data_IF_244136235056
#
_entry.id   IF_244136235056
#
_cell.length_a   1.000
_cell.length_b   1.000
_cell.length_c   1.000
_cell.angle_alpha   90.00
_cell.angle_beta   90.00
_cell.angle_gamma   90.00
#
_symmetry.space_group_name_H-M   'P 1'
#
loop_
_entity.id
_entity.type
_entity.pdbx_description
1 polymer ?
#
# COMPACT_ATOMS: atom_id res chain seq x y z
N UNK A 1 -3.67 3.31 11.56
CA UNK A 1 -2.84 3.62 10.09
C UNK A 1 -2.91 2.31 9.00
N UNK A 2 -3.16 1.08 9.50
CA UNK A 2 -3.08 0.08 8.55
C UNK A 2 -4.64 0.11 8.70
N UNK A 3 -5.50 0.26 9.34
CA UNK A 3 -6.90 0.02 8.78
C UNK A 3 -7.41 0.82 7.64
N UNK A 4 -6.91 1.88 7.26
CA UNK A 4 -7.29 2.43 5.84
C UNK A 4 -7.28 1.97 4.62
N UNK A 5 -6.57 0.53 4.94
CA UNK A 5 -6.60 -0.57 3.90
C UNK A 5 -7.33 -1.82 3.92
N UNK A 6 -8.24 -1.59 4.65
CA UNK A 6 -9.22 -2.33 5.01
C UNK A 6 -10.76 -2.11 5.38
N UNK A 7 -11.62 -2.49 5.83
CA UNK A 7 -13.35 -1.98 5.68
C UNK A 7 -13.48 -1.82 7.07
N UNK A 8 -14.09 -0.82 7.13
CA UNK A 8 -14.63 -0.89 8.98
C UNK A 8 -15.67 -1.82 8.91
N UNK A 9 -16.15 -2.24 7.82
CA UNK A 9 -17.49 -3.76 8.39
C UNK A 9 -17.12 -4.77 8.52
N UNK A 10 -15.57 -5.11 8.16
CA UNK A 10 -15.20 -6.32 8.44
C UNK A 10 -14.38 -6.44 10.08
N UNK A 11 -14.42 -5.07 11.03
CA UNK A 11 -14.37 -4.83 12.36
C UNK A 11 -15.40 -5.18 12.88
N UNK A 12 -16.09 -6.35 13.47
CA UNK A 12 -17.40 -6.62 13.60
C UNK A 12 -17.78 -5.65 14.63
N UNK A 13 -19.34 -5.30 14.85
CA UNK A 13 -20.15 -4.40 15.62
C UNK A 13 -20.21 -4.58 16.72
N UNK A 14 -18.73 -4.23 17.88
CA UNK A 14 -18.85 -3.82 19.10
C UNK A 14 -17.95 -2.38 19.28
N UNK A 15 -17.77 -2.05 18.17
CA UNK A 15 -17.00 -0.34 18.65
C UNK A 15 -17.18 0.56 17.93
N UNK A 16 -19.04 0.54 17.46
CA UNK A 16 -19.42 1.73 16.21
C UNK A 16 -19.60 2.86 17.44
N UNK A 17 -19.36 3.33 18.12
CA UNK A 17 -19.74 4.12 18.94
C UNK A 17 -18.86 5.06 20.01
N UNK A 18 -17.26 4.86 19.81
CA UNK A 18 -16.62 5.91 20.25
C UNK A 18 -15.39 6.29 19.60
N UNK A 19 -15.17 6.40 18.21
CA UNK A 19 -14.18 6.83 17.61
C UNK A 19 -14.84 7.47 16.53
N UNK A 20 -15.27 8.90 16.50
CA UNK A 20 -14.85 10.26 15.84
C UNK A 20 -13.35 9.96 15.76
N UNK A 21 -12.53 9.51 14.36
CA UNK A 21 -11.18 9.82 14.29
C UNK A 21 -10.84 12.02 13.81
N UNK A 22 -10.89 12.36 15.13
CA UNK A 22 -10.95 13.23 15.27
C UNK A 22 -8.86 13.60 15.39
N UNK A 23 -9.13 13.89 13.79
CA UNK A 23 -7.84 14.77 13.12
C UNK A 23 -6.33 14.08 13.53
N UNK A 24 -6.59 12.93 13.32
CA UNK A 24 -4.86 11.87 13.87
C UNK A 24 -4.11 12.14 12.38
N UNK A 25 -3.04 12.30 12.64
CA UNK A 25 -1.91 13.02 11.63
C UNK A 25 -2.21 12.58 10.60
N UNK A 26 -3.34 12.59 9.71
CA UNK A 26 -2.76 11.74 8.56
C UNK A 26 -1.77 11.86 7.26
N UNK A 27 -0.45 11.69 7.13
CA UNK A 27 0.17 11.87 6.28
C UNK A 27 0.02 11.68 4.63
N UNK A 28 -0.04 12.98 4.26
CA UNK A 28 -0.49 12.98 3.22
C UNK A 28 0.37 12.07 2.04
N UNK A 29 1.33 11.74 2.24
CA UNK A 29 2.02 11.13 1.69
C UNK A 29 2.52 9.77 2.09
N UNK A 30 2.09 8.29 1.42
CA UNK A 30 2.27 7.03 1.91
C UNK A 30 2.47 6.21 0.62
N UNK A 31 3.89 5.03 1.47
CA UNK A 31 4.16 4.48 0.64
C UNK A 31 3.90 3.11 0.84
N UNK A 32 3.09 1.98 -0.12
CA UNK A 32 2.76 0.52 0.23
C UNK A 32 4.11 -0.04 -0.52
N UNK A 33 4.62 -0.80 0.12
CA UNK A 33 5.91 -1.52 -0.29
C UNK A 33 5.61 -2.92 -0.12
N UNK A 34 5.87 -4.35 -0.91
CA UNK A 34 5.77 -5.51 -1.08
C UNK A 34 6.41 -6.54 -1.98
N UNK A 35 6.14 -7.74 -1.92
CA UNK A 35 7.12 -8.49 -3.03
C UNK A 35 5.52 -8.65 -3.92
N UNK A 36 6.50 -9.29 -5.15
CA UNK A 36 5.28 -10.29 -6.05
C UNK A 36 3.90 -10.72 -5.57
N UNK A 37 2.98 -10.12 -6.23
CA UNK A 37 2.19 -11.36 -5.89
C UNK A 37 1.55 -11.43 -5.03
N UNK A 38 1.28 -10.53 -3.50
CA UNK A 38 1.34 -10.13 -2.16
C UNK A 38 -0.24 -9.02 -2.11
N UNK A 39 -0.68 -9.02 -3.20
CA UNK A 39 -2.06 -8.12 -3.03
C UNK A 39 -2.15 -6.69 -2.80
N UNK A 40 -1.22 -5.86 -2.98
CA UNK A 40 -0.77 -4.64 -3.33
C UNK A 40 -1.71 -4.06 -4.08
N UNK A 41 -2.20 -4.47 -5.32
CA UNK A 41 -3.55 -3.57 -5.91
C UNK A 41 -4.97 -3.74 -5.43
N UNK A 42 -5.05 -4.93 -4.87
CA UNK A 42 -6.25 -4.96 -4.12
C UNK A 42 -6.30 -4.21 -2.70
N UNK A 43 -5.24 -4.03 -1.95
CA UNK A 43 -4.84 -2.99 -0.90
C UNK A 43 -5.05 -1.41 -1.51
N UNK A 44 -4.58 -1.56 -2.29
CA UNK A 44 -4.68 -0.05 -3.16
C UNK A 44 -6.24 0.58 -3.40
N UNK A 45 -6.59 -0.74 -4.21
CA UNK A 45 -8.02 -0.41 -4.45
C UNK A 45 -8.84 -0.44 -3.50
N UNK A 46 -8.61 -1.35 -2.61
CA UNK A 46 -9.59 -0.85 -1.50
C UNK A 46 -9.06 0.61 -0.50
N UNK A 47 -8.28 0.79 -0.20
CA UNK A 47 -7.84 2.14 0.08
C UNK A 47 -8.71 3.33 -1.14
N UNK A 48 -8.80 3.16 -2.02
CA UNK A 48 -9.52 3.84 -2.51
C UNK A 48 -10.40 4.05 -2.66
N UNK A 49 -11.50 2.78 -2.54
CA UNK A 49 -12.84 2.56 -2.04
C UNK A 49 -12.88 3.23 -0.58
N UNK A 50 -12.22 3.12 0.13
CA UNK A 50 -12.86 3.50 1.66
C UNK A 50 -12.15 4.98 1.50
N UNK A 51 -11.72 5.42 0.91
CA UNK A 51 -11.66 7.13 0.89
C UNK A 51 -12.62 7.60 0.22
N UNK A 52 -13.51 6.77 -0.74
CA UNK A 52 -14.19 7.39 -1.78
C UNK A 52 -15.49 7.49 -1.17
N UNK A 53 -15.41 6.52 0.06
CA UNK A 53 -16.54 6.51 0.83
C UNK A 53 -16.66 6.92 2.08
N UNK A 54 -15.83 7.40 2.74
CA UNK A 54 -15.40 8.36 3.98
C UNK A 54 -15.88 9.68 3.53
N UNK A 55 -15.82 10.22 2.01
CA UNK A 55 -15.62 11.38 1.75
C UNK A 55 -17.20 12.00 1.75
N UNK A 56 -17.56 12.89 2.51
CA UNK A 56 -18.78 13.68 2.78
C UNK A 56 -19.44 14.46 0.67
N UNK A 57 -18.19 15.08 0.32
CA UNK A 57 -18.48 15.34 -1.09
C UNK A 57 -17.98 14.15 -2.20
N UNK A 58 -18.47 15.17 -3.55
CA UNK A 58 -18.40 13.96 -4.95
C UNK A 58 -17.25 14.28 -5.62
N UNK A 59 -15.96 14.23 -4.47
CA UNK A 59 -14.73 14.52 -5.23
C UNK A 59 -14.08 12.67 -5.43
N UNK A 60 -13.31 12.91 -6.27
CA UNK A 60 -13.07 11.61 -6.84
C UNK A 60 -11.64 11.14 -6.21
N UNK A 61 -11.22 9.87 -6.11
CA UNK A 61 -9.88 9.38 -6.05
C UNK A 61 -9.55 8.50 -7.74
N UNK A 62 -8.08 9.47 -7.96
CA UNK A 62 -7.68 9.09 -8.65
C UNK A 62 -6.63 7.91 -9.34
N UNK A 63 -7.04 6.61 -9.51
CA UNK A 63 -6.33 5.48 -9.66
C UNK A 63 -4.86 5.57 -10.68
N UNK A 64 -3.81 5.80 -10.47
CA UNK A 64 -2.96 5.58 -11.55
C UNK A 64 -2.30 4.33 -11.88
N UNK A 65 -2.13 3.30 -12.97
CA UNK A 65 -1.74 2.43 -13.24
C UNK A 65 -1.56 1.84 -14.81
N UNK A 66 -0.56 0.99 -14.89
CA UNK A 66 -0.62 -0.01 -16.35
C UNK A 66 -2.10 -0.44 -16.55
N UNK A 67 -3.10 -0.08 -17.68
CA UNK A 67 -3.74 -0.68 -18.61
C UNK A 67 -3.56 -2.29 -18.38
N UNK A 68 -2.63 -3.00 -19.10
CA UNK A 68 -2.48 -4.36 -19.09
C UNK A 68 -2.05 -5.04 -17.72
N UNK A 69 -1.58 -4.28 -16.61
CA UNK A 69 -1.70 -5.25 -15.26
C UNK A 69 -3.19 -5.28 -15.07
N UNK A 70 -3.76 -4.36 -15.12
CA UNK A 70 -5.33 -4.12 -14.43
C UNK A 70 -6.22 -5.35 -15.16
N UNK A 71 -6.09 -5.19 -16.83
CA UNK A 71 -6.88 -6.39 -17.55
C UNK A 71 -5.92 -7.87 -17.22
N UNK A 72 -4.84 -7.80 -16.80
CA UNK A 72 -4.48 -9.55 -17.00
C UNK A 72 -4.73 -9.72 -15.62
N UNK A 73 -4.89 -8.88 -14.56
CA UNK A 73 -5.07 -9.73 -12.80
C UNK A 73 -6.23 -8.42 -12.10
N UNK A 74 -7.06 -8.18 -12.40
CA UNK A 74 -7.81 -6.87 -11.51
C UNK A 74 -7.95 -7.57 -10.29
N UNK A 75 -8.01 -6.07 -9.42
CA UNK A 75 -8.18 -6.48 -8.18
C UNK A 75 -8.93 -6.99 -7.05
N UNK A 76 -8.55 -7.80 -6.22
CA UNK A 76 -9.85 -8.39 -5.62
C UNK A 76 -10.39 -7.21 -4.62
N UNK A 77 -11.66 -7.54 -4.63
CA UNK A 77 -12.14 -7.06 -3.93
C UNK A 77 -12.48 -7.27 -2.42
N UNK A 78 -12.59 -6.57 -1.45
CA UNK A 78 -12.75 -7.08 0.29
C UNK A 78 -14.47 -7.79 0.70
N UNK A 79 -14.15 -8.67 1.17
CA UNK A 79 -15.50 -9.55 1.98
C UNK A 79 -16.68 -8.46 2.13
N UNK A 80 -17.31 -9.05 1.49
CA UNK A 80 -18.56 -7.69 1.54
C UNK A 80 -19.19 -6.38 0.56
N UNK A 81 -18.10 -6.43 0.33
CA UNK A 81 -18.15 -5.04 -1.34
C UNK A 81 -18.86 -5.87 -2.40
N UNK A 82 -19.61 -4.95 -2.27
CA UNK A 82 -20.45 -5.15 -3.61
C UNK A 82 -20.05 -4.30 -5.03
N UNK A 83 -19.80 -5.35 -6.44
CA UNK A 83 -19.30 -5.05 -7.39
C UNK A 83 -20.32 -3.60 -7.97
N UNK A 84 -20.96 -3.96 -7.60
CA UNK A 84 -22.49 -2.88 -8.58
C UNK A 84 -22.29 -1.10 -7.60
N UNK A 85 -21.08 -1.46 -6.57
CA UNK A 85 -21.24 -0.25 -5.83
C UNK A 85 -21.50 1.38 -6.20
N UNK A 86 -22.41 2.12 -6.24
CA UNK A 86 -21.88 3.32 -6.68
C UNK A 86 -20.45 4.47 -6.23
N UNK A 87 -20.13 3.80 -5.47
CA UNK A 87 -19.06 4.04 -4.58
C UNK A 87 -17.60 4.50 -5.95
N UNK A 88 -17.89 2.88 -6.78
CA UNK A 88 -16.48 2.72 -8.03
C UNK A 88 -16.88 3.59 -8.75
N UNK A 89 -18.28 4.38 -9.02
CA UNK A 89 -18.18 5.26 -9.81
C UNK A 89 -16.90 6.95 -9.48
N UNK A 90 -16.78 6.77 -7.77
CA UNK A 90 -16.04 7.75 -7.56
C UNK A 90 -14.54 7.57 -7.10
N UNK A 91 -14.33 6.48 -8.25
CA UNK A 91 -12.67 6.09 -8.33
C UNK A 91 -12.71 6.30 -9.72
N UNK A 92 -11.57 6.98 -10.03
CA UNK A 92 -11.35 7.89 -11.67
C UNK A 92 -9.80 6.73 -11.90
N UNK A 93 -9.92 5.82 -12.83
CA UNK A 93 -9.03 4.91 -13.53
C UNK A 93 -8.22 5.79 -14.37
N UNK A 94 -6.82 6.27 -14.61
CA UNK A 94 -6.02 6.50 -14.82
C UNK A 94 -4.91 5.57 -15.66
N UNK A 95 -5.01 5.32 -17.05
CA UNK A 95 -3.94 4.62 -17.21
C UNK A 95 -2.79 5.48 -17.85
N UNK A 96 -1.22 4.90 -17.59
CA UNK A 96 0.03 5.58 -17.83
C UNK A 96 0.92 4.37 -18.49
N UNK A 97 1.31 4.87 -19.27
CA UNK A 97 2.66 4.10 -19.89
C UNK A 97 4.24 4.07 -19.02
N UNK A 98 4.73 5.18 -19.02
CA UNK A 98 5.53 5.74 -18.01
C UNK A 98 5.33 6.31 -17.58
N UNK A 99 7.07 6.94 -17.27
CA UNK A 99 7.50 8.09 -15.99
C UNK A 99 7.13 9.38 -16.70
N UNK A 100 6.68 9.21 -17.50
CA UNK A 100 6.35 11.08 -18.61
C UNK A 100 4.88 11.31 -17.77
N UNK A 101 4.14 10.19 -18.26
CA UNK A 101 2.58 10.02 -17.82
C UNK A 101 2.37 10.33 -16.54
N UNK A 102 3.11 9.90 -15.44
CA UNK A 102 2.91 10.41 -13.94
C UNK A 102 3.08 12.18 -14.13
N UNK A 103 4.76 11.93 -14.63
CA UNK A 103 5.28 13.98 -14.68
C UNK A 103 3.92 14.73 -15.21
N UNK A 104 3.13 14.67 -16.63
CA UNK A 104 2.12 15.11 -16.82
C UNK A 104 1.06 15.73 -15.99
N UNK A 105 0.98 14.49 -15.12
CA UNK A 105 -0.76 14.40 -14.47
C UNK A 105 0.26 15.43 -13.41
N UNK A 106 1.07 15.19 -12.91
CA UNK A 106 1.07 16.12 -11.18
C UNK A 106 1.83 17.28 -11.70
N UNK A 107 1.97 17.55 -12.85
CA UNK A 107 2.53 19.00 -13.81
C UNK A 107 1.30 19.40 -13.86
N UNK A 108 0.39 19.09 -14.30
CA UNK A 108 -0.96 19.93 -14.49
C UNK A 108 -1.58 19.87 -13.12
N UNK A 109 -1.39 19.25 -12.11
CA UNK A 109 -2.36 19.11 -10.92
C UNK A 109 -2.72 21.03 -10.07
N UNK A 110 -2.38 21.88 -10.63
CA UNK A 110 -2.37 22.74 -10.73
C UNK A 110 -3.63 23.39 -11.52
N UNK A 111 -3.83 22.61 -12.63
CA UNK A 111 -5.10 23.33 -13.33
C UNK A 111 -6.60 22.47 -12.86
N UNK A 112 -6.59 21.56 -11.73
CA UNK A 112 -7.75 20.95 -10.90
C UNK A 112 -8.43 22.28 -10.52
N UNK A 113 -9.71 22.27 -10.86
CA UNK A 113 -10.69 23.32 -10.31
C UNK A 113 -11.01 22.85 -8.92
N UNK A 114 -11.32 21.32 -8.47
CA UNK A 114 -11.18 20.45 -7.43
C UNK A 114 -10.31 19.36 -7.69
N UNK A 115 -8.95 19.24 -6.64
CA UNK A 115 -8.55 18.52 -6.22
C UNK A 115 -9.07 17.06 -6.22
N UNK A 116 -8.63 15.81 -6.16
CA UNK A 116 -8.89 14.93 -6.06
C UNK A 116 -8.94 14.69 -4.33
N UNK A 117 -9.75 13.87 -3.42
CA UNK A 117 -10.00 13.09 -2.70
C UNK A 117 -8.22 12.17 -1.93
N UNK A 118 -7.84 11.96 -2.98
CA UNK A 118 -6.24 10.75 -2.73
C UNK A 118 -6.11 10.88 -4.87
N UNK A 119 -4.72 10.73 -4.60
CA UNK A 119 -3.87 9.94 -5.92
C UNK A 119 -3.31 8.24 -5.67
N UNK A 120 -3.28 7.31 -6.06
CA UNK A 120 -3.46 6.53 -5.89
C UNK A 120 -2.16 5.59 -7.00
N UNK A 121 -0.91 5.32 -6.78
CA UNK A 121 -0.09 4.79 -8.25
C UNK A 121 0.36 3.96 -7.52
N UNK A 122 -0.27 2.86 -8.55
CA UNK A 122 0.06 1.58 -8.54
C UNK A 122 1.36 0.91 -9.04
N UNK A 123 2.44 -0.05 -8.42
CA UNK A 123 3.32 -0.01 -9.00
C UNK A 123 4.38 1.19 -9.25
N UNK A 124 4.75 2.14 -8.52
CA UNK A 124 5.16 3.62 -8.78
C UNK A 124 6.79 2.97 -9.49
N UNK A 125 7.65 1.89 -9.04
CA UNK A 125 8.73 2.04 -9.34
C UNK A 125 8.74 1.34 -11.52
N UNK A 126 7.57 0.87 -11.15
CA UNK A 126 7.19 -0.10 -12.78
C UNK A 126 7.74 1.23 -14.07
N UNK A 127 7.05 2.11 -13.39
CA UNK A 127 6.93 2.87 -14.47
C UNK A 127 8.49 4.35 -15.56
N UNK A 128 9.21 3.43 -14.38
CA UNK A 128 10.85 3.85 -14.37
C UNK A 128 11.58 2.95 -15.36
N UNK A 129 11.28 2.77 -16.89
CA UNK A 129 12.53 1.95 -17.65
C UNK A 129 13.88 2.06 -17.48
N UNK A 130 14.84 1.53 -17.20
CA UNK A 130 16.22 1.53 -16.87
C UNK A 130 16.89 2.58 -18.07
N UNK A 131 17.05 1.68 -19.25
CA UNK A 131 17.71 2.39 -20.37
C UNK A 131 17.22 3.52 -20.95
N UNK A 132 15.92 3.73 -20.98
CA UNK A 132 15.16 4.75 -21.23
C UNK A 132 15.54 5.85 -20.50
N UNK A 133 15.43 5.77 -19.58
CA UNK A 133 16.17 6.78 -18.08
C UNK A 133 17.87 7.20 -18.50
N UNK A 134 18.31 5.67 -18.35
CA UNK A 134 20.08 6.32 -18.37
C UNK A 134 20.28 7.38 -19.74
N UNK A 135 19.47 6.58 -20.73
CA UNK A 135 19.63 7.58 -22.35
C UNK A 135 18.93 9.47 -22.08
N UNK A 136 17.93 9.11 -21.35
CA UNK A 136 17.34 10.70 -20.94
C UNK A 136 18.22 11.44 -20.39
N UNK A 137 18.83 10.99 -19.54
CA UNK A 137 19.94 11.75 -18.17
C UNK A 137 21.42 11.63 -18.58
N UNK A 138 21.87 10.92 -19.91
CA UNK A 138 23.21 10.29 -20.13
C UNK A 138 23.55 10.08 -18.86
N UNK A 139 23.14 8.98 -18.14
CA UNK A 139 23.95 8.97 -16.87
C UNK A 139 23.59 7.60 -15.85
N UNK A 140 24.34 6.56 -16.11
CA UNK A 140 23.93 5.09 -15.50
C UNK A 140 22.86 5.27 -13.88
N UNK A 141 22.83 6.02 -13.43
CA UNK A 141 22.02 6.39 -12.25
C UNK A 141 20.33 7.35 -12.78
N UNK A 142 20.41 7.49 -14.12
CA UNK A 142 19.56 8.26 -14.96
C UNK A 142 17.79 7.51 -14.31
N UNK A 143 17.56 6.26 -14.19
CA UNK A 143 16.43 5.91 -12.86
C UNK A 143 16.18 6.63 -11.88
N UNK A 144 17.41 6.63 -10.80
CA UNK A 144 17.07 6.80 -9.61
C UNK A 144 16.70 8.91 -9.69
N UNK A 145 17.69 9.46 -10.87
CA UNK A 145 17.18 10.73 -10.78
C UNK A 145 15.55 10.92 -11.59
N UNK A 146 15.54 10.09 -12.52
CA UNK A 146 13.67 10.46 -12.66
C UNK A 146 12.65 10.32 -11.50
N UNK A 147 13.33 8.96 -10.76
CA UNK A 147 12.18 8.13 -9.65
C UNK A 147 12.27 9.60 -8.52
N UNK A 148 13.47 10.52 -7.92
CA UNK A 148 13.22 11.32 -7.28
C UNK A 148 12.87 12.53 -7.77
N UNK A 149 13.10 13.10 -8.89
CA UNK A 149 12.37 14.53 -9.58
C UNK A 149 11.06 13.93 -9.60
N UNK A 150 10.48 13.17 -9.94
CA UNK A 150 8.98 12.86 -10.42
C UNK A 150 8.40 12.65 -8.37
N UNK A 151 8.80 12.17 -7.55
CA UNK A 151 8.83 11.88 -6.32
C UNK A 151 8.78 13.11 -6.08
N UNK A 152 9.55 14.37 -6.39
CA UNK A 152 9.58 15.51 -5.22
C UNK A 152 8.35 16.66 -5.94
N UNK A 153 8.21 16.31 -7.36
CA UNK A 153 7.12 16.72 -8.49
C UNK A 153 5.88 16.54 -7.87
N UNK A 154 5.47 15.23 -7.16
CA UNK A 154 4.52 14.42 -6.75
C UNK A 154 3.86 15.51 -5.00
N UNK A 155 4.99 15.26 -4.50
CA UNK A 155 5.03 16.04 -3.24
C UNK A 155 5.06 16.86 -3.07
N UNK A 156 5.76 17.61 -4.12
CA UNK A 156 5.09 19.55 -3.93
C UNK A 156 3.70 19.84 -4.69
N UNK A 157 3.13 19.04 -5.54
CA UNK A 157 1.48 19.28 -6.09
C UNK A 157 0.86 18.53 -5.11
N UNK A 158 1.26 17.94 -4.00
CA UNK A 158 -0.32 17.40 -3.11
C UNK A 158 -0.41 18.01 -1.72
N UNK A 159 1.94 18.85 -1.41
CA UNK A 159 0.88 19.38 -0.48
C UNK A 159 0.71 21.03 -0.79
N UNK A 160 0.58 21.30 -2.62
CA UNK A 160 0.19 22.56 -2.62
C UNK A 160 -1.37 22.23 -2.69
N UNK A 161 -2.02 21.50 -2.96
CA UNK A 161 -3.48 21.02 -2.46
C UNK A 161 -4.04 21.06 -1.02
N UNK A 162 -3.11 21.04 -0.12
CA UNK A 162 -3.48 21.10 1.18
C UNK A 162 -3.76 22.25 1.48
N UNK A 163 -3.47 22.88 1.04
CA UNK A 163 -3.81 24.55 1.31
C UNK A 163 -5.43 25.02 0.85
N UNK A 164 -5.38 24.13 -0.08
CA UNK A 164 -7.04 24.27 -0.45
C UNK A 164 -8.13 23.78 -1.10
N UNK A 165 -7.60 22.19 -0.54
CA UNK A 165 -8.78 20.82 -0.92
C UNK A 165 -7.72 20.04 -0.59
N UNK A 166 -7.62 19.74 0.71
CA UNK A 166 -7.10 17.93 1.45
C UNK A 166 -6.76 17.19 0.70
N UNK A 167 -5.54 16.42 -0.18
CA UNK A 167 -5.57 15.50 -0.98
C UNK A 167 -4.13 14.24 -0.40
N UNK A 168 -4.84 13.07 -0.01
CA UNK A 168 -3.58 12.07 -0.13
C UNK A 168 -2.74 11.21 -1.39
N UNK A 169 -1.66 11.50 -1.42
CA UNK A 169 -0.83 10.14 -2.23
C UNK A 169 -0.54 8.64 -1.36
N UNK A 170 -0.84 8.19 -2.32
CA UNK A 170 -0.69 6.69 -1.88
C UNK A 170 0.24 6.12 -3.17
N UNK A 171 1.22 5.62 -2.77
CA UNK A 171 2.14 4.94 -4.47
C UNK A 171 2.50 3.50 -3.70
N UNK A 172 2.47 2.47 -4.57
CA UNK A 172 3.04 0.92 -4.36
C UNK A 172 4.58 1.06 -5.00
N UNK A 173 5.23 0.14 -4.54
CA UNK A 173 6.41 -0.18 -4.83
C UNK A 173 6.78 -2.30 -4.68
N UNK A 174 6.93 -2.46 -5.88
CA UNK A 174 7.45 -4.41 -5.70
C UNK A 174 8.74 -4.52 -5.62
N UNK A 175 9.15 -4.71 -4.60
CA UNK A 175 10.77 -5.67 -4.52
C UNK A 175 10.68 -6.85 -4.34
N UNK A 176 11.79 -7.32 -4.93
CA UNK A 176 12.38 -9.17 -4.29
C UNK A 176 13.49 -8.66 -3.14
N UNK A 177 13.15 -9.07 -2.01
CA UNK A 177 13.53 -9.24 -0.93
C UNK A 177 13.08 -8.18 0.52
N UNK A 178 13.55 -8.05 1.54
CA UNK A 178 13.25 -7.57 2.27
C UNK A 178 12.70 -6.31 2.46
N UNK A 179 12.80 -5.78 1.39
CA UNK A 179 12.82 -3.86 1.42
C UNK A 179 13.50 -3.56 0.22
N UNK A 180 12.46 -2.42 -0.38
CA UNK A 180 12.57 -2.03 -1.90
C UNK A 180 14.10 -1.05 -2.35
N UNK A 181 15.08 -1.84 -3.01
CA UNK A 181 16.05 -1.43 -3.35
C UNK A 181 16.18 0.43 -3.34
N UNK A 182 15.05 1.27 -3.90
CA UNK A 182 15.12 2.08 -3.55
C UNK A 182 14.55 2.65 -2.36
N UNK A 183 14.67 2.51 -1.48
CA UNK A 183 14.18 2.37 -0.20
C UNK A 183 14.42 3.72 0.60
N UNK A 184 15.51 3.99 0.76
CA UNK A 184 16.43 5.25 1.21
C UNK A 184 16.05 6.70 -0.09
N UNK A 185 15.69 6.26 -0.93
CA UNK A 185 15.34 7.30 -1.84
C UNK A 185 13.71 7.57 -1.54
N UNK A 186 12.62 6.98 -1.14
CA UNK A 186 11.25 7.19 -0.69
C UNK A 186 11.38 7.86 0.82
N UNK A 187 12.51 7.32 1.84
CA UNK A 187 12.69 7.42 3.14
C UNK A 187 12.45 9.32 3.52
N UNK A 188 13.05 9.55 2.64
CA UNK A 188 13.18 11.08 1.98
C UNK A 188 12.38 11.79 2.07
N UNK A 189 11.07 11.30 1.40
CA UNK A 189 9.98 12.09 0.50
C UNK A 189 8.63 11.68 1.52
N UNK A 190 8.44 10.46 1.68
CA UNK A 190 7.59 9.59 2.22
C UNK A 190 7.64 9.25 3.73
N UNK A 191 6.72 10.18 4.43
CA UNK A 191 6.87 9.61 6.39
C UNK A 191 6.11 8.42 6.72
N UNK A 192 5.33 8.27 5.62
CA UNK A 192 4.57 6.63 6.25
C UNK A 192 4.83 6.15 4.87
N UNK A 193 5.16 4.70 5.76
CA UNK A 193 5.65 3.71 4.73
C UNK A 193 5.32 2.30 5.48
N UNK A 194 4.48 1.34 4.26
CA UNK A 194 3.93 0.41 4.76
C UNK A 194 4.16 -0.85 4.04
N UNK A 195 5.05 -1.94 4.89
CA UNK A 195 5.72 -2.99 4.49
C UNK A 195 4.80 -4.35 4.35
N UNK A 196 4.68 -4.91 3.22
CA UNK A 196 3.47 -6.54 3.20
C UNK A 196 5.04 -7.56 3.11
N UNK A 197 4.89 -8.49 4.63
CA UNK A 197 5.88 -9.59 4.56
C UNK A 197 5.29 -11.00 4.26
N UNK A 198 5.46 -11.60 2.99
CA UNK A 198 4.98 -12.96 3.05
C UNK A 198 4.96 -13.84 4.87
N UNK A 199 4.09 -14.49 4.86
CA UNK A 199 4.28 -15.95 5.84
C UNK A 199 5.18 -16.91 5.37
N UNK A 200 6.67 -16.59 4.51
CA UNK A 200 6.66 -17.92 4.57
C UNK A 200 7.51 -18.11 5.66
N UNK A 201 7.30 -19.71 5.98
CA UNK A 201 7.62 -20.64 7.72
C UNK A 201 9.03 -20.67 7.25
N UNK A 202 9.54 -19.96 8.41
CA UNK A 202 11.49 -19.31 8.72
C UNK A 202 11.87 -20.98 9.03
N UNK A 203 11.01 -22.20 9.11
CA UNK A 203 11.53 -23.46 9.86
C UNK A 203 12.41 -24.41 8.88
N UNK A 204 12.12 -24.37 7.60
CA UNK A 204 12.91 -24.71 6.63
C UNK A 204 13.47 -24.01 5.66
N UNK A 205 14.42 -23.57 6.21
CA UNK A 205 15.50 -22.37 5.72
C UNK A 205 16.89 -23.20 4.54
N UNK A 206 16.62 -24.18 4.65
CA UNK A 206 17.76 -25.48 3.95
C UNK A 206 17.42 -26.57 3.05
N UNK A 207 16.33 -26.61 2.43
CA UNK A 207 15.60 -28.09 1.81
C UNK A 207 14.46 -27.31 0.99
N UNK A 208 14.21 -26.30 0.44
CA UNK A 208 13.32 -26.29 -0.44
C UNK A 208 14.28 -25.39 -2.09
N UNK A 209 14.30 -26.44 -2.70
CA UNK A 209 14.16 -26.43 -4.47
C UNK A 209 13.06 -25.47 -4.37
N UNK A 210 13.11 -24.19 -5.11
CA UNK A 210 12.20 -23.94 -6.32
C UNK A 210 10.89 -24.77 -5.64
N UNK A 211 10.06 -24.15 -5.65
CA UNK A 211 8.31 -24.55 -5.57
C UNK A 211 7.43 -23.62 -5.22
N UNK A 212 7.30 -23.41 -6.57
CA UNK A 212 5.78 -22.15 -6.86
C UNK A 212 4.90 -22.44 -5.95
N UNK A 213 4.69 -21.38 -5.18
CA UNK A 213 3.65 -21.20 -4.22
C UNK A 213 3.21 -22.20 -2.78
N UNK A 214 4.16 -22.05 -1.51
CA UNK A 214 3.73 -22.55 -0.46
C UNK A 214 2.01 -21.46 -0.32
N UNK A 215 1.19 -22.22 -0.91
CA UNK A 215 -0.31 -22.57 -0.33
C UNK A 215 -1.33 -21.89 0.95
N UNK A 216 -0.81 -21.00 1.26
CA UNK A 216 -1.38 -19.67 2.52
C UNK A 216 -1.71 -18.53 2.08
N UNK A 217 -1.19 -17.98 0.98
CA UNK A 217 -1.85 -16.81 0.53
C UNK A 217 -1.87 -15.49 1.63
N UNK A 218 -1.26 -15.85 3.07
CA UNK A 218 -1.13 -14.95 4.23
C UNK A 218 0.00 -13.99 3.86
N UNK A 219 -0.63 -12.75 4.32
CA UNK A 219 0.88 -11.50 4.24
C UNK A 219 0.25 -10.68 5.44
N UNK A 220 1.57 -10.34 6.30
CA UNK A 220 1.90 -9.40 7.13
C UNK A 220 1.90 -7.84 6.71
N UNK A 221 1.14 -6.87 6.84
CA UNK A 221 1.22 -5.39 6.59
C UNK A 221 1.75 -4.85 7.71
N UNK A 222 2.66 -4.18 7.65
CA UNK A 222 3.26 -3.58 9.36
C UNK A 222 3.31 -1.67 8.88
N UNK A 223 3.00 -0.83 9.64
CA UNK A 223 3.42 0.59 9.65
C UNK A 223 4.44 0.66 10.18
N UNK A 224 5.56 1.35 9.33
CA UNK A 224 7.03 2.40 9.74
C UNK A 224 6.65 3.38 9.63
N UNK A 225 6.24 4.48 10.86
CA UNK A 225 6.69 5.72 10.66
C UNK A 225 7.87 6.66 10.98
N UNK A 226 7.76 7.33 9.52
CA UNK A 226 9.60 7.34 9.57
C UNK A 226 9.87 9.20 10.64
N UNK A 227 8.92 9.87 11.27
CA UNK A 227 9.05 10.82 12.33
C UNK A 227 9.60 9.79 13.39
N UNK A 228 10.54 10.21 13.71
CA UNK A 228 11.76 10.36 14.66
C UNK A 228 10.84 10.76 16.10
N UNK A 229 10.92 10.97 16.93
CA UNK A 229 10.29 10.76 18.81
C UNK A 229 9.57 9.95 19.16
N UNK A 230 10.31 9.13 19.92
CA UNK A 230 10.14 8.51 21.76
C UNK A 230 8.29 8.95 22.28
N UNK A 231 7.77 8.44 20.77
CA UNK A 231 6.34 7.42 21.89
C UNK A 231 6.66 6.67 21.18
N UNK A 232 6.43 5.22 22.25
CA UNK A 232 5.88 4.03 21.86
C UNK A 232 4.27 3.35 21.81
N UNK A 233 4.17 3.81 20.24
CA UNK A 233 2.77 3.85 19.70
C UNK A 233 3.10 1.87 19.44
N UNK A 234 2.39 1.62 20.03
CA UNK A 234 2.26 0.10 19.48
C UNK A 234 2.07 -0.03 18.63
N UNK A 235 2.91 -0.54 17.63
CA UNK A 235 3.32 -0.77 16.10
C UNK A 235 1.86 -2.03 15.85
N UNK A 236 0.99 -1.62 14.67
CA UNK A 236 -0.42 -2.49 14.53
C UNK A 236 0.46 -2.78 13.46
N UNK A 237 -0.33 -4.47 13.42
CA UNK A 237 -0.02 -5.30 12.28
C UNK A 237 -1.31 -5.76 11.62
N UNK A 238 -1.51 -5.44 10.11
CA UNK A 238 -2.76 -6.81 9.93
C UNK A 238 -2.53 -7.35 9.50
N UNK A 239 -2.97 -8.73 9.83
CA UNK A 239 -2.68 -10.26 9.10
C UNK A 239 -3.80 -10.10 7.80
N UNK A 240 -3.30 -10.31 7.01
CA UNK A 240 -4.74 -10.47 5.72
C UNK A 240 -4.08 -11.53 4.67
N UNK A 241 -5.26 -12.08 4.07
CA UNK A 241 -5.36 -13.32 2.82
C UNK A 241 -5.82 -13.07 1.88
N UNK A 242 -5.37 -13.63 0.43
CA UNK A 242 -6.05 -13.93 -0.50
C UNK A 242 -7.15 -15.13 -1.18
N UNK A 243 -7.69 -14.99 -0.72
CA UNK A 243 -8.39 -16.67 -0.77
C UNK A 243 -10.03 -16.54 -1.02
N UNK A 244 -10.08 -17.66 -2.15
CA UNK A 244 -11.23 -17.42 -3.36
C UNK A 244 -11.90 -16.22 -4.03
N UNK A 245 -10.37 -15.24 -4.56
CA UNK A 245 -10.36 -14.03 -5.57
C UNK A 245 -10.75 -12.70 -4.47
N UNK A 246 -10.93 -12.92 -3.30
CA UNK A 246 -11.32 -12.17 -2.12
C UNK A 246 -9.94 -11.37 -1.44
N UNK A 247 -10.26 -10.36 -1.00
CA UNK A 247 -9.03 -9.58 0.32
C UNK A 247 -10.32 -9.83 1.58
N UNK A 248 -9.66 -11.02 2.44
CA UNK A 248 -9.70 -10.85 3.53
C UNK A 248 -9.03 -10.35 4.68
N UNK A 249 -9.33 -9.66 5.65
CA UNK A 249 -8.62 -9.25 6.93
C UNK A 249 -8.55 -10.32 7.88
N UNK A 250 -7.79 -10.89 8.65
CA UNK A 250 -7.47 -11.97 9.45
C UNK A 250 -7.60 -11.18 10.67
N UNK A 251 -6.68 -10.57 10.81
CA UNK A 251 -7.10 -9.82 12.43
C UNK A 251 -5.64 -8.37 12.38
N UNK A 252 -6.14 -7.98 13.13
CA UNK A 252 -4.92 -7.08 13.54
C UNK A 252 -4.38 -7.18 15.20
N UNK A 253 -2.97 -7.42 14.50
CA UNK A 253 -2.21 -7.61 15.93
C UNK A 253 -1.42 -6.20 16.29
N UNK A 254 -1.13 -6.54 17.47
CA UNK A 254 -0.33 -5.26 18.41
C UNK A 254 1.54 -6.72 18.57
N UNK A 255 1.80 -5.78 18.38
CA UNK A 255 3.71 -6.28 17.71
C UNK A 255 4.14 -7.46 19.39
N UNK A 256 3.66 -6.76 20.38
CA UNK A 256 3.87 -7.91 22.05
C UNK A 256 3.00 -8.90 21.28
N UNK A 257 2.25 -9.23 20.39
CA UNK A 257 1.68 -10.83 20.66
C UNK A 257 1.86 -11.42 19.52
N UNK A 258 3.18 -10.82 19.04
CA UNK A 258 3.98 -11.69 17.90
C UNK A 258 4.83 -12.61 18.72
N UNK A 259 5.25 -12.28 19.68
CA UNK A 259 6.69 -12.50 20.14
C UNK A 259 5.49 -13.58 21.10
N UNK A 260 4.73 -13.65 22.09
CA UNK A 260 3.70 -14.66 22.65
C UNK A 260 3.64 -15.49 21.94
N UNK A 261 2.53 -15.70 20.70
CA UNK A 261 2.49 -16.85 20.01
C UNK A 261 3.39 -17.65 19.27
N UNK A 262 4.79 -17.15 18.79
CA UNK A 262 5.60 -17.84 18.41
C UNK A 262 6.69 -18.33 19.40
N UNK A 263 6.18 -17.99 20.54
CA UNK A 263 6.52 -18.72 21.82
C UNK A 263 5.48 -19.93 22.37
N UNK A 264 3.88 -19.57 22.08
CA UNK A 264 3.27 -21.03 22.32
C UNK A 264 3.28 -21.74 21.61
N UNK A 265 3.24 -21.06 20.19
CA UNK A 265 3.73 -22.52 19.03
C UNK A 265 4.79 -23.23 19.28
N UNK A 266 5.78 -22.53 19.71
CA UNK A 266 7.28 -23.30 19.79
C UNK A 266 6.99 -24.79 20.97
N UNK A 267 6.19 -24.18 22.09
CA UNK A 267 6.01 -24.83 22.81
C UNK A 267 5.20 -25.71 22.86
N UNK A 268 4.00 -25.66 21.97
CA UNK A 268 3.43 -26.69 22.00
C UNK A 268 4.10 -27.75 20.62
N UNK A 269 4.38 -27.49 20.05
CA UNK A 269 5.49 -27.99 18.76
C UNK A 269 6.33 -29.11 19.20
N UNK A 270 6.64 -28.29 20.87
CA UNK A 270 7.75 -29.03 21.15
C UNK A 270 7.33 -30.43 22.50
N UNK A 271 5.97 -30.08 22.87
CA UNK A 271 5.15 -31.07 23.60
C UNK A 271 4.77 -32.42 22.98
N UNK A 272 4.40 -32.44 21.62
CA UNK A 272 4.09 -33.08 20.82
C UNK A 272 4.89 -34.12 19.81
N UNK A 273 6.12 -33.47 20.08
CA UNK A 273 7.14 -34.22 19.57
C UNK A 273 8.19 -35.09 20.41
N UNK A 274 7.89 -34.99 21.68
CA UNK A 274 7.87 -35.81 23.27
C UNK A 274 7.06 -37.03 23.36
N UNK A 275 6.05 -37.54 22.09
CA UNK A 275 5.52 -38.70 22.63
C UNK A 275 5.47 -39.39 20.98
#
# INVERSE_FOLDING_TARGET
MVEAFFSTTQMDFDFAHHHSLSQSQSHPFMLLSGPPSCGKTSLLFQFAYNVALEAEDDRKVVFICHRSRIESAPPFLSQGIQPSSDIFKRIQMKYVEDDEGIKKYFAAFHLHDTFPLSVVVDDFGDFFYERKCQERYGNPRGRDLALVRILALCHNAVMSSNDKGHCKLLISDTHHGDSPRLLFLYKRWVPSIFTIKGLFNKMIDWLIVYTEGDGNGSFLLKNYSNVGSDNTEKMKIAKYSLVYQRLLLEGILEDEEIDNHAVVSASVEQLIAAK
#
